data_IF_515628719229
#
_entry.id   IF_515628719229
#
_cell.length_a   1.000
_cell.length_b   1.000
_cell.length_c   1.000
_cell.angle_alpha   90.00
_cell.angle_beta   90.00
_cell.angle_gamma   90.00
#
_symmetry.space_group_name_H-M   'P 1'
#
loop_
_entity.id
_entity.type
_entity.pdbx_description
1 polymer ?
#
# COMPACT_ATOMS: atom_id res chain seq x y z
N UNK A 1 14.81 4.03 12.04
CA UNK A 1 15.22 4.19 13.24
C UNK A 1 16.28 5.51 14.00
N UNK A 2 17.84 4.17 13.80
CA UNK A 2 18.28 4.97 14.33
C UNK A 2 19.24 6.18 13.37
N UNK A 3 19.04 6.07 12.27
CA UNK A 3 19.35 7.26 11.74
C UNK A 3 18.95 8.75 11.78
N UNK A 4 17.80 8.35 12.60
CA UNK A 4 16.86 9.86 12.70
C UNK A 4 15.90 9.71 11.78
N UNK A 5 15.02 8.98 10.66
CA UNK A 5 14.40 9.15 9.75
C UNK A 5 13.12 9.45 10.93
N UNK A 6 11.99 10.32 9.75
CA UNK A 6 10.49 10.64 10.47
C UNK A 6 9.86 9.30 10.13
N UNK A 7 9.88 8.70 8.79
CA UNK A 7 9.26 7.77 8.12
C UNK A 7 10.05 6.71 7.67
N UNK A 8 9.35 5.40 6.87
CA UNK A 8 9.81 4.93 6.33
C UNK A 8 8.68 4.67 4.73
N UNK A 9 9.64 3.72 3.86
CA UNK A 9 8.46 3.38 2.58
C UNK A 9 8.87 2.30 2.66
N UNK A 10 7.60 0.99 2.92
CA UNK A 10 7.49 -0.35 2.65
C UNK A 10 7.49 -0.59 1.10
N UNK A 11 8.57 -1.46 0.57
CA UNK A 11 8.25 -1.64 -0.73
C UNK A 11 7.93 -3.24 -1.00
N UNK A 12 6.59 -2.55 -2.21
CA UNK A 12 5.52 -3.25 -2.23
C UNK A 12 5.58 -4.36 -3.37
N UNK A 13 6.59 -4.10 -3.97
CA UNK A 13 6.76 -4.91 -6.08
C UNK A 13 7.02 -6.06 -5.42
N UNK A 14 7.50 -6.68 -4.19
CA UNK A 14 7.65 -8.16 -4.47
C UNK A 14 6.24 -8.63 -3.86
N UNK A 15 5.48 -8.25 -3.13
CA UNK A 15 3.86 -8.31 -2.96
C UNK A 15 3.20 -8.48 -4.74
N UNK A 16 3.56 -7.52 -5.32
CA UNK A 16 2.74 -6.88 -6.63
C UNK A 16 3.02 -8.03 -7.54
N UNK A 17 4.61 -8.37 -7.74
CA UNK A 17 5.24 -9.64 -9.15
C UNK A 17 4.96 -10.88 -8.22
N UNK A 18 4.52 -10.79 -7.30
CA UNK A 18 3.97 -12.55 -6.52
C UNK A 18 3.34 -13.38 -7.25
N UNK A 19 4.29 -14.78 -8.06
CA UNK A 19 3.36 -15.34 -8.63
C UNK A 19 2.68 -16.65 -7.83
N UNK A 20 1.99 -16.79 -7.88
CA UNK A 20 1.85 -17.99 -6.59
C UNK A 20 0.84 -17.47 -5.01
N UNK A 21 -0.26 -17.59 -5.04
CA UNK A 21 -1.38 -17.73 -3.51
C UNK A 21 0.38 -17.64 -2.14
N UNK A 22 1.11 -18.62 -2.25
CA UNK A 22 1.44 -19.15 -1.32
C UNK A 22 2.52 -17.74 -0.92
N UNK A 23 3.29 -17.25 -2.05
CA UNK A 23 4.02 -16.31 -1.84
C UNK A 23 3.88 -14.74 -1.91
N UNK A 24 2.64 -14.75 -2.30
CA UNK A 24 1.89 -13.73 -1.83
C UNK A 24 1.19 -13.64 -0.74
N UNK A 25 0.70 -14.18 0.30
CA UNK A 25 0.56 -14.30 1.53
C UNK A 25 1.83 -14.25 2.59
N UNK A 26 3.19 -15.11 1.68
CA UNK A 26 4.09 -14.64 2.38
C UNK A 26 4.49 -13.25 2.62
N UNK A 27 4.46 -12.59 1.57
CA UNK A 27 5.13 -11.04 0.79
C UNK A 27 4.19 -10.28 1.68
N UNK A 28 3.05 -10.78 1.81
CA UNK A 28 1.84 -10.22 2.63
C UNK A 28 2.45 -10.29 4.25
N UNK A 29 2.53 -10.87 4.24
CA UNK A 29 3.17 -10.96 5.76
C UNK A 29 4.37 -10.08 6.90
N UNK A 30 5.04 -10.65 5.99
CA UNK A 30 6.49 -9.40 5.99
C UNK A 30 6.20 -8.09 6.03
N UNK A 31 5.18 -7.52 4.85
CA UNK A 31 4.69 -5.92 4.88
C UNK A 31 3.66 -5.82 6.23
N UNK A 32 3.27 -6.66 6.90
CA UNK A 32 2.03 -6.35 8.21
C UNK A 32 2.96 -6.27 9.63
N UNK A 33 4.55 -7.62 9.49
CA UNK A 33 5.46 -7.56 10.35
C UNK A 33 6.37 -6.40 10.36
N UNK A 34 6.50 -5.69 9.24
CA UNK A 34 7.48 -4.47 8.74
C UNK A 34 6.79 -3.36 9.25
N UNK A 35 5.50 -3.16 9.03
CA UNK A 35 4.61 -2.01 9.07
C UNK A 35 4.11 -1.60 10.59
N UNK A 36 3.94 -2.62 11.46
CA UNK A 36 3.59 -2.84 13.02
C UNK A 36 5.01 -2.21 13.57
N UNK A 37 6.10 -3.35 13.16
CA UNK A 37 7.73 -2.93 13.93
C UNK A 37 7.28 -1.11 13.97
N UNK A 38 7.64 -0.71 12.19
CA UNK A 38 8.03 0.96 12.27
C UNK A 38 7.36 1.72 12.90
N UNK A 39 5.82 1.67 13.24
CA UNK A 39 5.24 1.84 14.19
C UNK A 39 5.37 2.08 15.79
N UNK A 40 5.86 0.93 15.78
CA UNK A 40 6.37 0.59 17.23
C UNK A 40 7.73 1.51 17.78
N UNK A 41 8.38 1.75 16.39
CA UNK A 41 9.67 2.51 16.82
C UNK A 41 9.22 4.04 16.42
N UNK A 42 8.26 4.24 16.34
CA UNK A 42 7.65 5.80 16.39
C UNK A 42 7.68 6.21 14.81
N UNK A 43 8.24 5.55 13.92
CA UNK A 43 8.29 5.93 12.17
C UNK A 43 6.80 6.19 11.32
N UNK A 44 6.59 7.15 11.08
CA UNK A 44 5.43 7.16 10.18
C UNK A 44 5.69 6.22 8.88
N UNK A 45 4.92 5.46 8.63
CA UNK A 45 4.78 4.39 7.43
C UNK A 45 4.32 4.59 6.53
N UNK A 46 4.70 4.43 5.00
CA UNK A 46 4.80 4.72 3.58
C UNK A 46 4.44 3.34 3.10
N UNK A 47 3.59 2.91 2.15
CA UNK A 47 3.57 2.06 1.02
C UNK A 47 3.11 2.59 -0.39
N UNK A 48 4.15 2.17 -1.60
CA UNK A 48 3.88 2.03 -2.57
C UNK A 48 4.55 1.22 -3.35
N UNK A 49 5.07 1.77 -4.63
CA UNK A 49 5.64 0.63 -5.55
C UNK A 49 4.57 -0.52 -6.38
N UNK A 50 4.14 -0.37 -7.35
CA UNK A 50 3.79 -1.50 -7.99
C UNK A 50 2.25 -1.85 -7.64
N UNK A 51 1.16 -1.26 -6.48
CA UNK A 51 -0.03 -0.90 -6.27
C UNK A 51 -0.97 -0.80 -7.37
N UNK A 52 -1.81 -1.56 -7.51
CA UNK A 52 -3.05 -0.91 -8.71
C UNK A 52 -4.24 -1.25 -7.79
N UNK A 53 -5.43 -0.98 -8.79
CA UNK A 53 -7.16 -1.45 -7.99
C UNK A 53 -7.05 -2.61 -7.42
N UNK A 54 -6.86 -3.77 -8.35
CA UNK A 54 -6.68 -4.87 -7.99
C UNK A 54 -5.92 -5.61 -7.17
N UNK A 55 -4.75 -4.92 -6.46
CA UNK A 55 -3.78 -5.31 -5.19
C UNK A 55 -3.64 -4.20 -4.46
N UNK A 56 -3.95 -3.19 -4.09
CA UNK A 56 -4.38 -2.23 -3.17
C UNK A 56 -5.08 -2.46 -1.84
N UNK A 57 -6.43 -3.13 -1.66
CA UNK A 57 -6.42 -3.12 -0.76
C UNK A 57 -6.30 -4.07 0.39
N UNK A 58 -5.47 -5.34 -0.03
CA UNK A 58 -5.01 -5.94 1.20
C UNK A 58 -3.71 -5.77 1.89
N UNK A 59 -3.37 -4.43 1.30
CA UNK A 59 -2.20 -4.03 1.53
C UNK A 59 -2.69 -2.14 2.66
N UNK A 60 -3.95 -1.71 1.90
CA UNK A 60 -4.78 -0.69 2.80
C UNK A 60 -5.25 -1.08 4.08
N UNK A 61 -5.49 -2.10 4.05
CA UNK A 61 -6.04 -2.67 5.30
C UNK A 61 -4.89 -2.70 6.22
N UNK A 62 -3.76 -2.62 5.87
CA UNK A 62 -2.57 -2.36 7.00
C UNK A 62 -2.58 -1.29 7.76
N UNK A 63 -3.42 -0.66 9.21
CA UNK A 63 -3.66 0.12 9.25
C UNK A 63 -2.14 1.11 9.80
N UNK A 64 -1.39 0.55 10.32
CA UNK A 64 -0.14 1.27 10.40
C UNK A 64 0.20 2.22 9.73
N UNK A 65 0.03 1.55 8.75
CA UNK A 65 0.62 2.53 6.76
C UNK A 65 -0.55 3.81 6.94
N UNK A 66 0.39 4.83 6.82
CA UNK A 66 -0.56 6.30 6.61
C UNK A 66 -0.48 6.92 5.74
N UNK A 67 0.53 6.16 4.49
CA UNK A 67 0.56 6.95 3.39
C UNK A 67 0.35 6.24 1.99
N UNK A 68 0.03 6.62 0.56
CA UNK A 68 -0.23 5.47 -0.39
C UNK A 68 0.69 5.90 -1.31
N UNK A 69 2.02 5.97 -1.89
CA UNK A 69 2.55 6.50 -2.74
C UNK A 69 2.65 5.55 -4.22
N UNK A 70 1.55 6.12 -5.03
CA UNK A 70 0.86 5.31 -6.37
C UNK A 70 0.91 6.19 -7.19
N UNK A 71 1.73 5.57 -8.21
CA UNK A 71 2.71 7.01 -9.66
C UNK A 71 1.27 5.67 -10.87
N UNK A 72 2.70 4.78 -11.35
CA UNK A 72 2.17 3.86 -12.84
C UNK A 72 0.75 4.13 -12.93
N UNK A 73 0.38 2.83 -11.76
CA UNK A 73 -1.19 2.51 -11.82
C UNK A 73 -2.54 3.85 -11.80
N UNK A 74 -2.37 4.49 -11.65
CA UNK A 74 -3.05 6.23 -11.96
C UNK A 74 -2.60 6.76 -13.02
N UNK A 75 -1.68 7.12 -13.72
CA UNK A 75 -1.35 7.18 -14.80
C UNK A 75 -1.78 6.15 -15.86
N UNK A 76 -1.38 5.39 -16.02
CA UNK A 76 -2.14 4.21 -16.73
C UNK A 76 -3.75 3.96 -16.92
N UNK A 77 -4.03 4.42 -15.56
CA UNK A 77 -5.96 4.48 -16.21
C UNK A 77 -6.26 5.97 -16.13
N UNK A 78 -5.48 6.87 -15.96
CA UNK A 78 -5.96 8.35 -16.16
C UNK A 78 -6.06 8.40 -17.74
N UNK A 79 -5.12 7.55 -18.70
CA UNK A 79 -5.58 7.35 -19.94
C UNK A 79 -6.13 6.98 -20.55
N UNK A 80 -7.22 6.58 -19.75
CA UNK A 80 -8.62 6.19 -20.25
C UNK A 80 -9.86 6.96 -20.18
N UNK A 81 -9.40 6.88 -18.34
CA UNK A 81 -10.71 7.67 -18.04
C UNK A 81 -10.40 9.26 -17.40
N UNK A 82 -9.31 9.92 -17.59
CA UNK A 82 -8.51 11.17 -17.04
C UNK A 82 -8.20 10.99 -15.59
N UNK A 83 -7.37 12.15 -15.22
CA UNK A 83 -6.65 12.42 -13.72
C UNK A 83 -7.59 11.99 -13.04
N UNK A 84 -8.72 13.03 -13.09
CA UNK A 84 -9.16 13.32 -11.64
C UNK A 84 -10.14 11.85 -11.85
N UNK A 85 -10.55 11.38 -12.07
CA UNK A 85 -11.51 9.90 -12.11
C UNK A 85 -10.34 9.07 -11.67
N UNK A 86 -9.14 8.99 -12.28
CA UNK A 86 -8.14 7.73 -12.09
C UNK A 86 -7.92 7.80 -10.28
N UNK A 87 -7.29 9.17 -9.64
CA UNK A 87 -6.92 9.65 -8.65
C UNK A 87 -8.11 8.87 -7.56
N UNK A 88 -9.29 9.46 -8.26
CA UNK A 88 -10.76 9.20 -6.93
C UNK A 88 -11.06 8.29 -6.60
N UNK A 89 -10.85 6.88 -8.01
CA UNK A 89 -11.11 5.70 -8.33
C UNK A 89 -9.96 5.01 -7.12
N UNK A 90 -8.59 5.24 -7.11
CA UNK A 90 -7.73 4.77 -5.85
C UNK A 90 -8.22 5.49 -4.71
N UNK A 91 -8.27 6.50 -4.37
CA UNK A 91 -8.47 6.90 -3.57
C UNK A 91 -9.75 6.41 -2.67
N UNK A 92 -10.93 6.28 -3.38
CA UNK A 92 -11.89 5.38 -2.51
C UNK A 92 -11.79 3.82 -2.34
N UNK A 93 -11.00 3.31 -3.67
CA UNK A 93 -10.44 1.30 -2.96
C UNK A 93 -9.72 1.32 -1.85
N UNK A 94 -8.82 2.27 -1.40
CA UNK A 94 -7.71 2.64 -0.26
C UNK A 94 -8.98 2.48 1.09
N UNK A 95 -10.19 3.85 0.78
CA UNK A 95 -10.60 4.05 1.69
C UNK A 95 -11.76 2.78 2.21
N UNK A 96 -12.85 2.07 1.38
CA UNK A 96 -12.73 1.11 1.30
C UNK A 96 -12.43 0.22 1.83
N UNK A 97 -11.28 -0.33 1.79
CA UNK A 97 -10.31 -1.86 2.15
C UNK A 97 -10.01 -0.91 4.16
N UNK A 98 -9.68 0.51 4.42
CA UNK A 98 -9.33 0.50 5.62
C UNK A 98 -10.95 0.50 6.16
N UNK A 99 -11.88 1.23 5.71
CA UNK A 99 -13.36 1.09 6.79
C UNK A 99 -13.84 -0.40 7.24
N UNK A 100 -13.61 -1.26 6.25
CA UNK A 100 -13.88 -3.15 6.46
C UNK A 100 -12.52 -3.40 7.41
N UNK A 101 -11.56 -3.04 7.53
CA UNK A 101 -10.49 -3.32 8.26
C UNK A 101 -10.45 -2.65 9.57
N UNK A 102 -11.32 -1.52 10.07
CA UNK A 102 -11.58 -1.18 10.91
C UNK A 102 -12.83 -1.47 12.02
N UNK A 103 -13.65 -2.14 10.75
CA UNK A 103 -15.56 -2.44 11.37
C UNK A 103 -15.20 -3.93 11.86
#
# INVERSE_FOLDING_TARGET
>A
HKIGADAVELHTGTFCDSRGKQLRQREMQRLVDAAKTCAKLGLAVYAGHGLNLLNVAPVAAILEISEFNIGHSIISDALFVGMQQAVARMKTAIAQARAEAAG
#
